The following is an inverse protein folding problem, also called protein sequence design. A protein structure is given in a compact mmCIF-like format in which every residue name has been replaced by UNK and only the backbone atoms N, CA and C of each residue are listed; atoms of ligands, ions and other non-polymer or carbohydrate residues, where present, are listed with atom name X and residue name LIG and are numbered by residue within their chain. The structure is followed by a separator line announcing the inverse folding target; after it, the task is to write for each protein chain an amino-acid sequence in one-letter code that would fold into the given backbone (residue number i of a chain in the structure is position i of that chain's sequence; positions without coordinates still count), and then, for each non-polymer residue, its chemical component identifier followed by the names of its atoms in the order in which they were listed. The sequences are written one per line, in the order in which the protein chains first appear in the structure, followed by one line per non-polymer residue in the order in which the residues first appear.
data_IF_227144603141
#
_entry.id   IF_227144603141
#
_cell.length_a   1.000
_cell.length_b   1.000
_cell.length_c   1.000
_cell.angle_alpha   90.00
_cell.angle_beta   90.00
_cell.angle_gamma   90.00
#
_symmetry.space_group_name_H-M   'P 1'
#
loop_
_entity.id
_entity.type
_entity.pdbx_description
1 polymer ?
#
# COMPACT_ATOMS: atom_id res chain seq x y z
N UNK A 1 26.72 1.34 -14.35
CA UNK A 1 26.31 0.66 -12.67
C UNK A 1 25.43 1.97 -13.01
N UNK A 2 24.09 1.28 -12.84
CA UNK A 2 23.01 2.15 -13.04
C UNK A 2 22.73 3.17 -11.43
N UNK A 3 22.99 4.28 -11.71
CA UNK A 3 22.85 5.25 -10.18
C UNK A 3 21.30 5.12 -9.61
N UNK A 4 21.29 4.69 -8.12
CA UNK A 4 20.55 4.44 -7.55
C UNK A 4 20.33 5.66 -6.44
N UNK A 5 18.87 6.23 -6.26
CA UNK A 5 18.97 7.32 -6.15
C UNK A 5 18.47 6.88 -4.79
N UNK A 6 18.26 7.20 -3.66
CA UNK A 6 17.56 6.63 -1.85
C UNK A 6 16.94 7.94 -1.51
N UNK A 7 15.91 8.02 -1.53
CA UNK A 7 15.15 9.24 -1.61
C UNK A 7 14.17 8.40 -0.13
N UNK A 8 14.23 9.38 0.92
CA UNK A 8 13.52 9.15 2.16
C UNK A 8 12.47 10.38 2.76
N UNK A 9 11.08 9.85 2.65
CA UNK A 9 10.27 10.50 2.91
C UNK A 9 10.20 11.11 4.18
N UNK A 10 10.03 12.57 4.40
CA UNK A 10 10.14 13.79 5.36
C UNK A 10 8.35 13.97 5.75
N UNK A 11 7.57 13.48 5.10
CA UNK A 11 6.17 13.21 5.27
C UNK A 11 5.53 12.78 4.07
N UNK A 12 4.23 12.61 4.69
CA UNK A 12 3.39 11.81 3.77
C UNK A 12 1.97 12.54 3.39
N UNK A 13 1.50 12.13 1.93
CA UNK A 13 -0.19 12.76 1.96
C UNK A 13 -1.05 11.62 1.93
N UNK A 14 -2.68 12.50 1.97
CA UNK A 14 -3.43 11.29 1.63
C UNK A 14 -4.14 11.45 0.46
N UNK A 15 -3.92 12.66 -0.52
CA UNK A 15 -4.50 12.93 -1.74
C UNK A 15 -3.25 12.97 -3.03
N UNK A 16 -4.15 12.87 -4.38
CA UNK A 16 -3.32 12.51 -5.18
C UNK A 16 -2.79 14.11 -5.97
N UNK A 17 -2.31 14.60 -5.96
CA UNK A 17 -2.03 16.41 -5.92
C UNK A 17 -1.00 17.14 -7.06
N UNK A 18 -0.93 17.95 -7.78
CA UNK A 18 -0.12 18.59 -8.25
C UNK A 18 0.05 19.78 -7.45
N UNK A 19 -0.27 20.49 -6.60
CA UNK A 19 -0.01 20.87 -5.38
C UNK A 19 0.31 20.56 -4.11
N UNK A 20 1.16 19.44 -4.16
CA UNK A 20 2.19 18.97 -2.75
C UNK A 20 3.24 19.55 -3.44
N UNK A 21 4.30 19.63 -2.20
CA UNK A 21 5.20 20.22 -2.19
C UNK A 21 6.60 18.55 -3.43
N UNK A 22 7.09 18.91 -3.93
CA UNK A 22 7.72 17.80 -4.73
C UNK A 22 8.36 17.24 -3.74
N UNK A 23 9.13 15.84 -3.67
CA UNK A 23 9.69 15.27 -2.41
C UNK A 23 10.82 15.26 -3.49
N UNK A 24 11.09 14.65 -4.58
CA UNK A 24 12.73 14.27 -4.95
C UNK A 24 12.33 14.86 -6.63
N UNK A 25 13.29 15.11 -7.51
CA UNK A 25 13.03 15.27 -9.15
C UNK A 25 14.19 14.25 -9.32
N UNK A 26 13.66 13.39 -10.58
CA UNK A 26 13.96 12.29 -10.87
C UNK A 26 14.09 12.09 -12.19
N UNK A 27 15.69 11.75 -12.66
CA UNK A 27 15.77 11.25 -14.74
C UNK A 27 15.32 10.28 -14.63
N UNK A 28 14.65 9.91 -16.06
CA UNK A 28 14.46 8.99 -16.58
C UNK A 28 15.19 7.89 -16.44
N UNK A 29 14.86 6.65 -16.32
CA UNK A 29 16.34 5.68 -16.66
C UNK A 29 17.02 5.42 -15.22
N UNK A 30 16.69 6.48 -14.21
CA UNK A 30 17.59 6.73 -12.84
C UNK A 30 16.72 5.31 -11.91
N UNK A 31 17.23 4.33 -10.75
CA UNK A 31 16.59 3.92 -10.30
C UNK A 31 16.15 4.90 -8.94
N UNK A 32 15.07 4.67 -8.76
CA UNK A 32 14.63 5.31 -7.07
C UNK A 32 14.66 4.03 -5.88
N UNK A 33 14.65 4.36 -5.22
CA UNK A 33 15.06 3.46 -4.26
C UNK A 33 14.11 4.36 -2.80
N UNK A 34 12.89 4.07 -2.44
CA UNK A 34 12.28 4.85 -1.45
C UNK A 34 11.38 3.81 -0.56
N UNK A 35 10.77 4.20 0.97
CA UNK A 35 10.08 2.69 1.79
C UNK A 35 8.85 4.09 2.03
N UNK A 36 7.95 3.24 1.85
CA UNK A 36 6.22 3.42 2.31
C UNK A 36 6.08 3.38 3.93
N UNK A 37 5.10 3.87 4.08
CA UNK A 37 4.33 3.24 5.87
C UNK A 37 3.14 2.60 5.29
N UNK A 38 2.33 1.73 5.99
CA UNK A 38 1.65 0.98 5.99
C UNK A 38 0.10 1.81 5.78
N UNK A 39 -0.91 1.32 5.43
CA UNK A 39 -2.31 2.00 5.35
C UNK A 39 -2.82 2.71 6.60
N UNK A 40 -2.26 2.58 7.70
CA UNK A 40 -2.59 2.73 9.43
C UNK A 40 -1.47 3.94 9.38
N UNK A 41 -0.71 4.12 8.30
CA UNK A 41 0.70 4.99 8.39
C UNK A 41 2.06 4.76 9.58
N UNK A 42 1.69 3.24 9.40
CA UNK A 42 3.24 3.27 10.55
C UNK A 42 4.31 2.58 9.60
N UNK A 43 5.13 2.86 10.15
CA UNK A 43 6.76 2.64 9.38
C UNK A 43 7.44 1.14 9.82
N UNK A 44 8.45 0.72 9.72
CA UNK A 44 8.65 -0.42 9.91
C UNK A 44 8.83 -0.95 11.19
N UNK A 45 9.63 0.05 11.77
CA UNK A 45 9.94 0.56 13.22
C UNK A 45 8.35 0.08 14.42
N UNK A 46 7.33 0.64 13.87
CA UNK A 46 6.14 0.21 14.33
C UNK A 46 5.35 1.92 14.75
N UNK A 47 6.56 3.34 14.54
CA UNK A 47 6.46 4.69 14.79
C UNK A 47 5.23 4.77 13.94
N UNK A 48 4.79 6.11 14.19
CA UNK A 48 2.92 6.05 13.23
C UNK A 48 3.65 7.45 12.76
N UNK A 49 4.45 7.91 11.46
CA UNK A 49 4.80 9.32 11.07
C UNK A 49 3.86 9.89 9.91
N UNK A 50 2.48 9.13 10.01
CA UNK A 50 1.07 9.95 9.62
C UNK A 50 0.41 8.91 9.57
N UNK A 51 -1.53 9.48 9.46
CA UNK A 51 -2.72 9.37 9.75
C UNK A 51 -3.04 8.08 8.94
N UNK A 52 -4.17 7.37 9.42
CA UNK A 52 -4.29 6.34 8.46
C UNK A 52 -5.45 6.93 7.01
N UNK A 53 -5.33 5.70 6.40
CA UNK A 53 -5.91 6.05 4.90
C UNK A 53 -4.84 6.38 3.73
N UNK A 54 -4.40 5.17 3.95
CA UNK A 54 -3.67 4.80 3.11
C UNK A 54 -2.11 5.86 2.21
N UNK A 55 -1.46 6.06 3.24
CA UNK A 55 -0.57 7.69 3.35
C UNK A 55 0.50 7.05 2.07
N UNK A 56 0.74 8.24 1.13
CA UNK A 56 1.79 8.08 -0.26
C UNK A 56 3.09 9.01 0.41
N UNK A 57 3.92 8.62 -0.20
CA UNK A 57 5.50 8.74 -0.61
C UNK A 57 5.40 9.36 -1.60
N UNK A 58 6.22 10.38 -1.96
CA UNK A 58 6.09 11.35 -3.26
C UNK A 58 5.12 13.04 -2.56
N UNK A 59 5.27 13.58 -3.97
CA UNK A 59 5.09 13.29 -5.29
C UNK A 59 6.69 13.50 -5.90
N UNK A 60 7.21 12.46 -6.68
CA UNK A 60 8.47 12.47 -7.16
C UNK A 60 7.80 13.16 -8.79
N UNK A 61 8.58 13.94 -9.13
CA UNK A 61 8.65 14.81 -10.03
C UNK A 61 9.71 14.41 -11.27
N UNK A 62 9.06 13.55 -12.52
CA UNK A 62 9.73 12.96 -13.39
C UNK A 62 9.82 14.18 -14.39
N UNK A 63 11.39 14.34 -14.38
CA UNK A 63 11.90 15.24 -15.40
C UNK A 63 11.53 15.01 -16.92
N UNK A 64 11.48 15.73 -17.90
CA UNK A 64 10.69 15.69 -19.25
C UNK A 64 9.73 15.47 -19.43
N UNK A 65 8.79 14.58 -18.65
CA UNK A 65 7.59 14.22 -18.35
C UNK A 65 6.74 15.21 -18.83
N UNK A 66 5.47 15.22 -19.78
CA UNK A 66 4.78 16.37 -20.31
C UNK A 66 3.42 16.04 -20.11
N UNK A 67 2.70 16.43 -20.11
CA UNK A 67 1.10 16.21 -20.30
C UNK A 67 0.43 15.67 -21.54
N UNK A 68 0.47 14.50 -21.60
CA UNK A 68 -0.44 13.87 -22.58
C UNK A 68 0.37 12.79 -22.71
N UNK A 69 1.59 12.36 -22.13
CA UNK A 69 2.83 11.73 -22.30
C UNK A 69 2.13 10.53 -21.13
N UNK A 70 2.99 9.06 -21.20
CA UNK A 70 2.98 8.12 -20.18
C UNK A 70 4.11 7.91 -20.02
N UNK A 71 4.09 7.58 -18.35
CA UNK A 71 5.25 6.86 -17.53
C UNK A 71 4.75 5.60 -17.27
N UNK A 72 6.25 4.77 -17.46
CA UNK A 72 6.12 3.21 -17.41
C UNK A 72 7.11 3.18 -16.23
N UNK A 73 6.44 3.09 -15.03
CA UNK A 73 7.08 2.75 -13.67
C UNK A 73 7.33 1.14 -13.50
N UNK A 74 9.05 0.73 -13.73
CA UNK A 74 9.44 -0.54 -13.21
C UNK A 74 9.58 -0.67 -12.11
N UNK A 75 8.63 -1.54 -11.39
CA UNK A 75 9.50 -2.13 -10.16
C UNK A 75 10.05 -3.16 -10.14
N UNK A 76 11.97 -2.31 -10.26
CA UNK A 76 13.08 -3.44 -9.84
C UNK A 76 13.12 -4.40 -9.07
N UNK A 77 12.67 -3.78 -7.86
CA UNK A 77 12.37 -4.48 -6.06
C UNK A 77 11.37 -4.43 -5.45
N UNK A 78 10.55 -5.06 -5.18
CA UNK A 78 9.60 -4.97 -4.07
C UNK A 78 10.06 -5.65 -2.81
N UNK A 79 9.84 -5.21 -1.19
CA UNK A 79 10.23 -5.78 -0.29
C UNK A 79 9.67 -5.60 0.80
N UNK A 80 8.91 -6.48 1.89
CA UNK A 80 8.96 -6.09 3.45
C UNK A 80 9.92 -5.75 4.06
N UNK A 81 10.28 -5.05 5.04
CA UNK A 81 10.95 -3.98 5.75
C UNK A 81 10.52 -4.34 6.96
N UNK A 82 9.77 -5.56 7.34
CA UNK A 82 9.50 -5.59 8.63
C UNK A 82 8.84 -7.44 8.95
N UNK A 83 9.29 -7.32 10.32
CA UNK A 83 9.06 -9.22 10.33
C UNK A 83 6.94 -9.49 10.92
N UNK A 84 6.54 -8.20 10.95
CA UNK A 84 5.34 -8.52 11.18
C UNK A 84 3.80 -7.80 10.54
N UNK A 85 2.89 -7.87 10.41
CA UNK A 85 1.64 -7.57 9.82
C UNK A 85 0.23 -7.63 10.49
N UNK A 86 -0.36 -6.65 9.75
CA UNK A 86 -1.76 -7.48 10.05
C UNK A 86 -2.83 -7.19 8.83
N UNK A 87 -4.11 -7.73 9.01
CA UNK A 87 -5.09 -7.40 8.09
C UNK A 87 -6.16 -6.86 8.78
N UNK A 88 -7.39 -6.34 7.97
CA UNK A 88 -8.85 -6.18 8.96
C UNK A 88 -9.75 -8.02 8.79
N UNK A 89 -10.11 -8.56 9.40
CA UNK A 89 -10.82 -9.06 8.66
C UNK A 89 -12.55 -8.80 8.69
N UNK A 90 -12.54 -7.65 8.96
CA UNK A 90 -13.96 -6.70 8.59
C UNK A 90 -13.70 -6.71 6.79
N UNK A 91 -14.95 -7.21 6.22
CA UNK A 91 -14.76 -7.09 4.44
C UNK A 91 -15.19 -5.55 4.45
N UNK A 92 -15.02 -4.87 3.44
CA UNK A 92 -15.07 -3.26 3.25
C UNK A 92 -16.60 -3.45 3.12
N UNK A 93 -17.03 -2.30 3.97
CA UNK A 93 -18.34 -2.02 3.55
C UNK A 93 -19.26 -2.01 2.71
N UNK A 94 -18.34 -2.15 1.51
CA UNK A 94 -19.51 -2.16 0.10
C UNK A 94 -19.29 -3.51 -0.32
N UNK A 95 -18.87 -4.84 0.43
CA UNK A 95 -18.64 -5.80 0.00
C UNK A 95 -19.69 -7.05 0.87
N UNK A 96 -20.62 -6.30 1.63
CA UNK A 96 -21.63 -7.07 2.16
C UNK A 96 -23.17 -5.80 2.53
N UNK A 97 -23.83 -6.52 2.56
CA UNK A 97 -24.85 -5.83 3.08
C UNK A 97 -25.44 -5.75 4.65
N UNK A 98 -25.47 -4.37 5.47
CA UNK A 98 -26.17 -4.48 6.33
C UNK A 98 -26.18 -5.75 7.70
N UNK A 99 -27.15 -6.30 7.00
CA UNK A 99 -27.82 -7.99 7.64
C UNK A 99 -26.43 -8.99 7.44
N UNK A 100 -25.85 -8.68 6.10
CA UNK A 100 -24.64 -10.31 6.38
C UNK A 100 -23.49 -9.39 7.02
N UNK A 101 -23.41 -8.25 7.59
CA UNK A 101 -22.80 -7.74 8.45
C UNK A 101 -22.78 -8.31 9.69
N UNK A 102 -24.32 -8.41 9.98
CA UNK A 102 -24.19 -9.23 11.53
C UNK A 102 -23.72 -10.72 12.02
N UNK A 103 -23.99 -11.18 10.83
CA UNK A 103 -23.70 -12.58 11.12
C UNK A 103 -22.69 -13.16 10.35
N UNK A 104 -21.55 -12.57 9.95
CA UNK A 104 -19.83 -13.07 9.93
C UNK A 104 -19.41 -12.32 10.53
N UNK A 105 -19.13 -10.83 11.50
CA UNK A 105 -18.08 -10.66 12.60
C UNK A 105 -18.82 -11.10 14.04
N UNK A 106 -17.87 -11.70 14.39
CA UNK A 106 -17.84 -11.97 15.90
C UNK A 106 -18.13 -11.22 16.68
N UNK A 107 -18.69 -10.96 17.74
CA UNK A 107 -18.84 -9.83 18.54
C UNK A 107 -17.51 -9.26 19.21
N UNK A 108 -16.72 -10.30 19.39
CA UNK A 108 -15.72 -9.94 20.18
C UNK A 108 -14.12 -10.75 19.84
N UNK A 109 -12.90 -10.49 18.87
CA UNK A 109 -11.77 -10.34 18.34
C UNK A 109 -11.11 -10.11 19.20
N UNK A 110 -10.29 -10.66 20.00
CA UNK A 110 -9.33 -10.30 21.28
C UNK A 110 -8.22 -10.31 20.67
N UNK A 111 -7.23 -9.73 19.63
CA UNK A 111 -6.23 -10.20 19.17
C UNK A 111 -4.83 -10.25 19.87
N UNK A 112 -4.79 -8.82 21.15
CA UNK A 112 -3.82 -9.11 22.20
C UNK A 112 -2.65 -8.83 21.33
N UNK A 113 -2.23 -9.24 20.17
CA UNK A 113 -1.37 -10.11 19.71
C UNK A 113 0.02 -9.29 18.50
N UNK A 114 -0.50 -7.98 18.31
CA UNK A 114 0.13 -6.70 17.32
C UNK A 114 1.02 -6.15 18.23
N UNK A 115 2.41 -6.56 17.77
CA UNK A 115 3.76 -5.89 18.26
C UNK A 115 3.99 -4.43 18.20
N UNK A 116 2.70 -3.57 18.00
CA UNK A 116 2.25 -2.01 18.40
C UNK A 116 1.82 -2.11 19.11
N UNK A 117 1.66 -0.90 20.18
CA UNK A 117 1.31 -0.50 21.07
C UNK A 117 -0.26 0.00 20.74
N UNK A 118 -0.64 0.73 19.71
CA UNK A 118 -1.39 1.37 19.35
C UNK A 118 -2.23 0.38 18.60
N UNK A 119 -2.06 -0.95 18.23
CA UNK A 119 -2.82 -1.74 17.57
C UNK A 119 -3.27 -2.93 18.46
N UNK A 120 -2.53 -3.72 19.81
CA UNK A 120 -3.08 -4.35 20.49
C UNK A 120 -4.38 -4.99 20.89
N UNK A 121 -4.52 -3.54 21.05
CA UNK A 121 -6.56 -3.72 21.53
C UNK A 121 -7.34 -3.47 20.31
N UNK A 122 -6.73 -3.56 19.30
CA UNK A 122 -7.69 -3.83 17.99
C UNK A 122 -8.40 -5.11 17.82
N UNK A 123 -9.56 -5.57 18.43
CA UNK A 123 -10.45 -6.50 18.12
C UNK A 123 -10.81 -6.63 16.27
N UNK A 124 -10.67 -5.73 15.64
CA UNK A 124 -10.86 -5.90 14.45
C UNK A 124 -9.56 -6.63 13.44
N UNK A 125 -8.51 -6.53 13.96
CA UNK A 125 -7.24 -7.00 13.05
C UNK A 125 -6.77 -8.39 13.64
N UNK A 126 -6.23 -8.70 12.47
CA UNK A 126 -5.75 -10.54 12.63
C UNK A 126 -4.54 -10.17 12.71
N UNK A 127 -3.25 -10.43 13.59
CA UNK A 127 -1.80 -10.00 13.34
C UNK A 127 -1.19 -11.32 12.59
N UNK A 128 -0.32 -11.12 12.09
CA UNK A 128 0.62 -11.83 10.81
C UNK A 128 2.53 -11.87 11.52
N UNK A 129 2.82 -12.60 11.44
CA UNK A 129 3.79 -13.42 11.78
C UNK A 129 5.02 -13.41 10.06
N UNK A 130 5.94 -12.52 9.62
CA UNK A 130 6.63 -12.41 8.91
C UNK A 130 7.66 -12.98 8.79
N UNK A 131 8.23 -13.92 7.95
CA UNK A 131 9.16 -14.71 8.06
C UNK A 131 10.04 -14.16 6.74
N UNK A 132 10.62 -13.20 7.02
CA UNK A 132 11.92 -12.69 5.85
C UNK A 132 12.26 -13.52 5.52
N UNK A 133 13.35 -14.65 6.19
CA UNK A 133 13.78 -15.41 5.61
C UNK A 133 13.39 -16.73 4.64
N UNK A 134 12.79 -17.35 5.36
CA UNK A 134 11.84 -18.10 4.46
C UNK A 134 10.63 -17.56 3.64
N UNK A 135 10.46 -16.17 3.47
CA UNK A 135 9.62 -15.17 2.66
C UNK A 135 8.97 -16.38 2.53
N UNK A 136 7.80 -16.30 3.88
CA UNK A 136 6.48 -17.12 4.23
C UNK A 136 5.78 -15.82 5.32
N UNK A 137 4.69 -15.74 5.50
CA UNK A 137 3.54 -15.29 6.60
C UNK A 137 2.12 -16.18 6.58
N UNK A 138 2.34 -15.93 8.50
CA UNK A 138 1.66 -17.19 8.98
C UNK A 138 0.50 -15.98 10.26
N UNK A 139 -0.22 -16.60 9.91
CA UNK A 139 -1.69 -15.79 10.97
C UNK A 139 -1.13 -16.65 12.43
N UNK A 140 -1.38 -15.02 13.12
CA UNK A 140 -1.01 -15.49 14.55
C UNK A 140 -2.38 -16.22 15.13
N UNK A 141 -2.61 -17.65 15.54
CA UNK A 141 -3.70 -17.99 16.48
C UNK A 141 -4.45 -17.08 17.65
N UNK A 142 -5.66 -16.61 17.46
CA UNK A 142 -6.37 -16.61 18.93
C UNK A 142 -6.21 -17.46 20.03
N UNK A 143 -6.29 -17.28 20.74
CA UNK A 143 -6.39 -18.21 22.37
C UNK A 143 -7.40 -18.93 22.34
N UNK A 144 -7.17 -20.16 22.16
CA UNK A 144 -7.94 -21.51 22.20
C UNK A 144 -8.45 -22.00 20.75
N UNK A 145 -7.95 -21.26 19.39
CA UNK A 145 -8.11 -21.92 18.11
C UNK A 145 -6.73 -22.55 17.89
N UNK A 146 -7.19 -24.07 17.09
CA UNK A 146 -6.25 -24.28 16.17
C UNK A 146 -6.58 -24.72 15.01
N UNK A 147 -5.61 -23.64 14.58
CA UNK A 147 -5.93 -23.19 13.56
C UNK A 147 -4.14 -23.03 12.84
N UNK A 148 -3.72 -23.08 11.50
CA UNK A 148 -2.69 -23.24 11.00
C UNK A 148 -2.60 -22.36 9.45
N UNK A 149 -2.83 -21.15 9.25
CA UNK A 149 -2.13 -20.53 7.79
C UNK A 149 -1.04 -19.82 7.78
N UNK A 150 -0.90 -20.56 6.54
CA UNK A 150 1.10 -20.22 5.86
C UNK A 150 0.83 -19.90 4.75
N UNK A 151 1.29 -18.56 4.27
CA UNK A 151 1.72 -18.43 2.90
C UNK A 151 2.82 -18.07 2.41
N UNK A 152 3.19 -18.10 1.32
CA UNK A 152 4.73 -17.17 0.29
C UNK A 152 3.93 -15.80 0.95
N UNK A 153 4.82 -15.32 1.08
CA UNK A 153 4.91 -13.48 0.79
C UNK A 153 4.77 -13.14 -0.51
N UNK A 154 4.40 -12.55 -0.81
CA UNK A 154 4.10 -11.76 -2.53
C UNK A 154 3.94 -10.13 -2.07
N UNK A 155 4.79 -9.82 -2.15
CA UNK A 155 4.95 -7.98 -1.78
C UNK A 155 4.58 -7.31 -2.90
N UNK A 156 3.41 -6.31 -2.73
CA UNK A 156 2.69 -5.60 -3.84
C UNK A 156 2.83 -4.33 -3.31
N UNK A 157 2.68 -3.13 -4.36
CA UNK A 157 2.46 -1.90 -4.26
C UNK A 157 0.77 -1.91 -3.96
N UNK A 158 -0.03 -1.29 -3.31
CA UNK A 158 -1.56 -1.07 -2.65
C UNK A 158 -1.48 0.01 -3.69
N UNK A 159 -1.55 0.99 -3.64
CA UNK A 159 -1.20 2.39 -4.20
C UNK A 159 0.07 2.76 -5.02
N UNK A 160 -0.60 2.87 -6.37
CA UNK A 160 0.76 3.81 -6.97
C UNK A 160 -0.27 4.68 -8.47
N UNK A 161 0.09 5.71 -8.32
CA UNK A 161 -0.71 6.98 -9.20
C UNK A 161 0.56 7.84 -9.41
N UNK A 162 -0.26 9.28 -10.43
CA UNK A 162 0.38 10.10 -10.87
C UNK A 162 -1.19 11.67 -10.47
N UNK A 163 -0.34 12.73 -10.40
CA UNK A 163 -1.66 14.01 -10.23
C UNK A 163 -2.40 13.38 -11.56
N UNK A 164 -4.12 13.61 -10.87
CA UNK A 164 -4.88 13.66 -11.74
C UNK A 164 -5.36 14.63 -12.66
N UNK A 165 -5.87 14.75 -13.91
CA UNK A 165 -6.46 15.66 -14.63
C UNK A 165 -7.00 17.41 -13.71
N UNK A 166 -6.44 18.34 -14.44
CA UNK A 166 -6.81 19.84 -13.85
C UNK A 166 -6.76 19.77 -12.26
N UNK A 167 -7.59 20.16 -11.61
CA UNK A 167 -7.51 20.27 -9.94
C UNK A 167 -8.35 19.40 -9.31
N UNK A 168 -8.57 18.46 -9.82
CA UNK A 168 -9.21 17.24 -9.05
C UNK A 168 -8.03 16.17 -8.27
N UNK A 169 -8.56 16.59 -6.84
CA UNK A 169 -7.63 15.70 -6.03
C UNK A 169 -7.65 15.01 -5.03
N UNK A 170 -8.29 13.30 -5.70
CA UNK A 170 -8.79 12.37 -4.86
C UNK A 170 -7.82 12.08 -3.44
N UNK A 171 -8.60 11.49 -2.69
CA UNK A 171 -8.35 10.92 -1.42
C UNK A 171 -7.14 9.65 -2.29
N UNK A 172 -6.31 8.98 -1.57
CA UNK A 172 -5.69 8.04 -1.00
C UNK A 172 -6.22 6.58 -1.57
N UNK A 173 -7.84 6.58 -0.88
CA UNK A 173 -8.91 5.63 -1.16
C UNK A 173 -9.09 4.99 -2.51
N UNK A 174 -9.59 5.59 -3.36
CA UNK A 174 -10.37 5.23 -4.84
C UNK A 174 -9.07 5.11 -5.83
N UNK A 175 -9.15 4.41 -6.45
CA UNK A 175 -8.75 4.34 -7.63
C UNK A 175 -9.18 4.59 -9.28
N UNK A 176 -8.67 5.54 -9.69
CA UNK A 176 -8.98 6.16 -11.10
C UNK A 176 -8.06 5.97 -12.43
N UNK A 177 -8.51 6.63 -14.04
CA UNK A 177 -7.64 7.03 -14.64
C UNK A 177 -6.11 7.33 -14.30
N UNK A 178 -5.85 7.76 -13.16
CA UNK A 178 -4.82 8.49 -12.49
C UNK A 178 -3.69 7.71 -12.02
N UNK A 179 -4.61 6.02 -11.91
CA UNK A 179 -3.75 4.60 -11.00
C UNK A 179 -5.09 5.01 -9.46
N UNK A 180 -3.87 4.77 -8.54
CA UNK A 180 -4.36 5.51 -6.93
C UNK A 180 -3.96 4.05 -6.31
N UNK A 181 -5.30 3.61 -5.77
CA UNK A 181 -5.23 2.25 -4.82
C UNK A 181 -5.72 1.23 -5.72
N UNK A 182 -5.13 1.02 -6.00
CA UNK A 182 -5.21 -0.52 -7.32
C UNK A 182 -5.26 -1.83 -6.19
N UNK A 183 -4.33 -1.98 -5.31
CA UNK A 183 -5.25 -3.07 -4.79
C UNK A 183 -4.37 -4.32 -5.53
N UNK A 184 -3.89 -4.43 -6.72
CA UNK A 184 -3.49 -5.66 -7.70
C UNK A 184 -2.23 -6.04 -7.44
N UNK A 185 -2.53 -7.50 -7.31
CA UNK A 185 -1.67 -8.57 -6.94
C UNK A 185 -0.13 -8.52 -7.83
N UNK A 186 -0.30 -7.80 -8.82
CA UNK A 186 0.67 -8.58 -9.90
C UNK A 186 1.17 -6.99 -10.22
N UNK A 187 0.92 -5.73 -9.38
CA UNK A 187 2.11 -4.87 -9.40
C UNK A 187 3.06 -5.03 -8.21
N UNK A 188 3.34 -5.91 -8.64
CA UNK A 188 4.27 -6.71 -7.68
C UNK A 188 6.23 -6.59 -8.16
N UNK A 189 7.10 -6.87 -7.76
CA UNK A 189 8.45 -6.70 -8.13
C UNK A 189 8.56 -7.75 -9.62
N UNK A 190 9.20 -7.22 -11.08
CA UNK A 190 9.07 -7.21 -12.23
C UNK A 190 8.09 -7.03 -12.74
N UNK A 191 7.08 -6.15 -12.47
CA UNK A 191 6.10 -5.94 -13.03
C UNK A 191 6.43 -4.19 -13.62
N UNK A 192 6.25 -3.75 -15.10
CA UNK A 192 5.93 -2.06 -14.71
C UNK A 192 4.35 -1.67 -15.27
N UNK A 193 4.20 -0.36 -14.73
CA UNK A 193 2.76 0.01 -14.17
C UNK A 193 2.69 0.98 -15.62
N UNK A 194 1.99 1.51 -16.20
CA UNK A 194 1.93 2.46 -17.17
C UNK A 194 1.19 3.34 -16.51
N UNK A 195 1.10 4.83 -16.54
CA UNK A 195 0.41 5.65 -15.92
C UNK A 195 0.07 6.77 -17.11
N UNK A 196 -0.37 7.81 -17.44
CA UNK A 196 -0.78 9.13 -18.11
C UNK A 196 0.08 9.84 -17.55
N UNK A 197 0.16 10.60 -18.13
CA UNK A 197 0.88 12.13 -17.76
C UNK A 197 -0.05 13.33 -17.90
N UNK A 198 -0.50 14.02 -16.70
CA UNK A 198 -1.84 14.41 -16.95
C UNK A 198 -1.19 16.44 -16.84
N UNK A 199 0.02 15.98 -15.98
CA UNK A 199 0.71 17.87 -15.90
C UNK A 199 2.27 17.83 -15.97
N UNK A 200 2.97 18.28 -16.53
CA UNK A 200 4.55 18.31 -16.38
C UNK A 200 5.28 17.86 -15.51
N UNK A 201 5.91 16.98 -15.31
CA UNK A 201 6.52 16.19 -14.23
C UNK A 201 5.83 14.92 -13.59
N UNK A 202 4.28 14.62 -13.83
CA UNK A 202 3.51 13.50 -14.12
C UNK A 202 2.99 13.47 -12.36
N UNK A 203 3.98 14.28 -11.53
CA UNK A 203 3.85 14.10 -9.88
C UNK A 203 3.75 12.65 -9.69
N UNK A 204 4.50 12.00 -9.41
CA UNK A 204 3.92 9.54 -8.99
C UNK A 204 4.32 9.92 -7.82
N UNK A 205 3.34 9.47 -7.62
CA UNK A 205 3.10 8.97 -5.93
C UNK A 205 3.36 6.84 -5.56
N UNK A 206 3.62 6.77 -4.55
CA UNK A 206 3.55 4.75 -4.40
C UNK A 206 3.69 4.97 -2.80
N UNK A 207 2.59 4.03 -2.25
CA UNK A 207 2.06 3.88 -1.16
C UNK A 207 1.72 2.69 -0.87
N UNK A 208 1.32 2.19 0.52
CA UNK A 208 0.56 0.97 1.23
C UNK A 208 1.58 -0.11 0.50
N UNK A 209 2.59 -0.61 0.74
CA UNK A 209 2.93 -1.84 0.60
C UNK A 209 2.04 -3.13 1.56
N UNK A 210 1.58 -4.16 0.91
CA UNK A 210 1.05 -5.11 1.13
C UNK A 210 1.60 -6.14 0.56
N UNK A 211 1.51 -7.42 1.57
CA UNK A 211 2.70 -8.25 2.07
C UNK A 211 2.26 -9.69 1.70
N UNK A 212 0.81 -9.76 1.00
CA UNK A 212 -0.02 -11.04 0.32
C UNK A 212 -1.34 -10.53 -0.07
N UNK A 213 -1.48 -11.03 -1.33
CA UNK A 213 -3.19 -10.91 -1.40
C UNK A 213 -3.33 -12.37 -1.31
N UNK A 214 -4.78 -12.76 -0.92
CA UNK A 214 -6.04 -11.78 -1.42
C UNK A 214 -6.15 -10.43 -0.35
N UNK A 215 -6.20 -9.45 -0.92
CA UNK A 215 -7.21 -8.19 -0.05
C UNK A 215 -8.31 -8.81 -0.10
N UNK A 216 -9.18 -8.61 0.92
CA UNK A 216 -10.45 -8.38 0.93
C UNK A 216 -11.37 -7.66 -0.40
N UNK A 217 -10.40 -7.16 -1.65
CA UNK A 217 -11.04 -6.35 -2.39
C UNK A 217 -10.81 -7.02 -3.34
N UNK A 218 -9.82 -7.86 -3.52
CA UNK A 218 -9.59 -9.01 -4.39
C UNK A 218 -10.62 -10.23 -5.26
N UNK A 219 -11.29 -10.00 -4.18
CA UNK A 219 -12.61 -10.81 -4.32
C UNK A 219 -13.53 -10.74 -5.20
N UNK A 220 -13.82 -9.77 -5.35
CA UNK A 220 -14.69 -8.73 -5.90
C UNK A 220 -13.96 -8.71 -7.57
N UNK A 221 -13.03 -8.90 -8.07
CA UNK A 221 -12.60 -8.62 -9.63
C UNK A 221 -12.52 -10.35 -10.25
N UNK A 222 -13.66 -11.11 -9.67
CA UNK A 222 -13.62 -12.47 -10.57
C UNK A 222 -14.64 -12.35 -11.38
N UNK A 223 -15.08 -12.56 -12.40
CA UNK A 223 -15.87 -12.83 -12.94
C UNK A 223 -17.22 -14.28 -12.91
#
# INVERSE_FOLDING_TARGET
MTDIEEVIASGYHHTFSRSHPILSRIKPGVKLRTKTVDSSGHDFKGNRPSGTGNPLTGPFYIEGAESGDSISVHLSKVRCNRDWGYSSYRLGLVALTPESVEHVYPKEYKTGLVNVEELKDRADLMPWDINLQRSTVKARKPQGEDFSLEFPIQPMLGCIGVAPAGDFTPTSGPSGSYGGNIDYNEIREKSIVHLPVYHEGAYLYVGCLLYTSPSPRDATLSP
#
